data_IF_557731437147
#
_entry.id   IF_557731437147
#
_cell.length_a   1.000
_cell.length_b   1.000
_cell.length_c   1.000
_cell.angle_alpha   90.00
_cell.angle_beta   90.00
_cell.angle_gamma   90.00
#
_symmetry.space_group_name_H-M   'P 1'
#
loop_
_entity.id
_entity.type
_entity.pdbx_description
1 polymer ?
#
# COMPACT_ATOMS: atom_id res chain seq x y z
N UNK A 1 -5.29 -6.39 -13.77
CA UNK A 1 -6.00 -5.96 -13.44
C UNK A 1 -7.06 -4.88 -13.61
N UNK A 2 -8.62 -5.16 -14.04
CA UNK A 2 -9.40 -4.00 -14.64
C UNK A 2 -10.59 -3.76 -14.15
N UNK A 3 -11.34 -2.69 -14.23
CA UNK A 3 -12.40 -2.18 -13.31
C UNK A 3 -13.31 -1.63 -14.71
N UNK A 4 -14.46 -1.51 -14.69
CA UNK A 4 -15.82 -0.74 -15.29
C UNK A 4 -15.12 0.65 -16.12
N UNK A 5 -14.37 0.98 -15.29
CA UNK A 5 -13.50 2.41 -16.22
C UNK A 5 -12.23 2.61 -16.54
N UNK A 6 -11.74 1.57 -16.04
CA UNK A 6 -9.74 1.26 -16.62
C UNK A 6 -9.57 1.61 -15.35
N UNK A 7 -9.91 2.91 -14.08
CA UNK A 7 -9.40 4.03 -13.81
C UNK A 7 -8.62 3.17 -12.48
N UNK A 8 -10.02 4.25 -11.50
CA UNK A 8 -9.67 4.19 -10.10
C UNK A 8 -9.26 2.84 -9.60
N UNK A 9 -10.24 2.14 -9.45
CA UNK A 9 -10.87 1.33 -8.41
C UNK A 9 -9.44 0.06 -8.88
N UNK A 10 -9.05 -0.32 -10.06
CA UNK A 10 -7.76 -1.06 -10.54
C UNK A 10 -6.42 -0.06 -10.00
N UNK A 11 -6.29 1.16 -10.21
CA UNK A 11 -5.13 1.86 -9.57
C UNK A 11 -5.00 1.97 -7.79
N UNK A 12 -6.37 1.73 -7.37
CA UNK A 12 -6.17 1.85 -5.91
C UNK A 12 -5.65 0.33 -5.54
N UNK A 13 -6.44 -0.37 -6.26
CA UNK A 13 -5.52 -2.08 -5.85
C UNK A 13 -4.43 -2.12 -6.18
N UNK A 14 -4.30 -1.92 -7.48
CA UNK A 14 -2.56 -1.83 -7.53
C UNK A 14 -1.61 -1.58 -6.74
N UNK A 15 -2.19 0.08 -6.21
CA UNK A 15 -0.86 0.86 -5.33
C UNK A 15 -0.72 0.13 -4.23
N UNK A 16 -2.21 -0.26 -3.65
CA UNK A 16 -2.23 -1.14 -2.42
C UNK A 16 -1.26 -1.96 -1.99
N UNK A 17 -1.18 -3.06 -3.46
CA UNK A 17 -0.30 -4.59 -3.75
C UNK A 17 0.97 -3.58 -3.68
N UNK A 18 0.77 -2.83 -4.15
CA UNK A 18 2.88 -2.36 -3.99
C UNK A 18 3.27 -1.96 -2.67
N UNK A 19 1.98 -1.07 -2.15
CA UNK A 19 2.53 -0.90 -0.73
C UNK A 19 2.96 -2.01 0.02
N UNK A 20 1.98 -3.15 0.22
CA UNK A 20 2.51 -4.39 0.65
C UNK A 20 3.75 -4.63 0.56
N UNK A 21 3.91 -5.18 -0.94
CA UNK A 21 5.23 -5.75 -1.26
C UNK A 21 6.50 -5.02 -0.96
N UNK A 22 6.44 -3.20 -0.48
CA UNK A 22 7.19 -2.71 -0.30
C UNK A 22 7.34 -2.77 1.18
N UNK A 23 6.20 -2.74 1.99
CA UNK A 23 6.41 -3.19 3.54
C UNK A 23 7.11 -4.42 3.61
N UNK A 24 6.65 -5.52 3.03
CA UNK A 24 6.89 -6.53 3.54
C UNK A 24 8.27 -7.37 2.98
N UNK A 25 8.82 -6.48 1.83
CA UNK A 25 10.26 -6.33 1.27
C UNK A 25 11.00 -5.68 1.56
N UNK A 26 10.75 -4.60 2.05
CA UNK A 26 11.90 -3.40 1.84
C UNK A 26 11.90 -2.51 3.51
N UNK A 27 10.89 -3.07 4.21
CA UNK A 27 10.21 -2.26 5.47
C UNK A 27 10.03 -0.81 5.22
N UNK A 28 10.26 -0.52 4.40
CA UNK A 28 9.95 1.49 3.96
C UNK A 28 8.66 1.64 3.33
N UNK A 29 8.05 2.81 3.07
CA UNK A 29 7.10 2.89 1.69
C UNK A 29 7.18 4.28 1.93
N UNK A 30 6.77 4.86 0.59
CA UNK A 30 6.87 6.33 0.35
C UNK A 30 5.52 6.62 -0.70
N UNK A 31 4.44 6.41 -0.11
CA UNK A 31 2.78 6.89 -0.40
C UNK A 31 2.67 8.16 -1.63
N UNK A 32 3.09 9.17 -1.42
CA UNK A 32 2.85 10.34 -2.34
C UNK A 32 3.98 9.93 -3.52
N UNK A 33 5.29 9.53 -3.44
CA UNK A 33 6.04 8.71 -4.56
C UNK A 33 5.49 7.79 -5.07
N UNK A 34 4.69 6.71 -4.84
CA UNK A 34 4.03 5.98 -5.35
C UNK A 34 2.90 6.59 -6.06
N UNK A 35 2.04 7.34 -5.32
CA UNK A 35 0.75 7.85 -5.88
C UNK A 35 1.25 9.18 -7.06
N UNK A 36 2.49 9.52 -7.18
CA UNK A 36 2.80 10.25 -8.13
C UNK A 36 3.25 9.51 -9.57
N UNK A 37 3.81 8.67 -9.75
CA UNK A 37 3.80 7.51 -10.27
C UNK A 37 3.20 7.12 -10.77
N UNK A 38 1.73 6.61 -10.41
CA UNK A 38 0.51 6.34 -10.98
C UNK A 38 0.04 7.29 -11.70
N UNK A 39 0.32 8.69 -11.41
CA UNK A 39 -0.54 9.59 -11.87
C UNK A 39 0.33 10.04 -12.89
N UNK A 40 1.12 10.01 -13.01
CA UNK A 40 2.30 9.85 -14.20
C UNK A 40 1.92 9.12 -15.37
N UNK A 41 1.68 8.09 -15.05
CA UNK A 41 1.54 6.89 -15.85
C UNK A 41 0.07 7.44 -16.59
N UNK A 42 -1.01 7.77 -15.70
CA UNK A 42 -2.22 8.14 -15.86
C UNK A 42 -3.04 9.39 -15.41
N UNK A 43 -3.04 10.84 -15.84
CA UNK A 43 -3.09 11.83 -15.09
C UNK A 43 -4.65 11.79 -14.57
N UNK A 44 -4.99 12.51 -13.69
CA UNK A 44 -5.99 12.03 -12.61
C UNK A 44 -7.04 11.23 -12.63
N UNK A 45 -6.08 10.11 -12.64
CA UNK A 45 -6.04 8.75 -11.59
C UNK A 45 -7.28 8.97 -10.11
N UNK A 46 -6.20 9.65 -9.54
CA UNK A 46 -6.73 10.26 -8.10
C UNK A 46 -7.01 12.21 -8.10
N UNK A 47 -8.21 12.43 -8.35
CA UNK A 47 -8.40 13.67 -8.35
C UNK A 47 -8.61 14.47 -7.49
N UNK A 48 -9.21 13.87 -6.28
CA UNK A 48 -9.33 14.90 -5.07
C UNK A 48 -8.65 14.47 -3.89
N UNK A 49 -7.86 15.13 -2.59
CA UNK A 49 -7.26 15.42 -1.95
C UNK A 49 -7.59 14.39 -1.10
N UNK A 50 -8.90 14.13 -0.89
CA UNK A 50 -9.28 12.72 0.04
C UNK A 50 -8.89 11.07 -0.98
N UNK A 51 -8.79 11.13 -2.35
CA UNK A 51 -7.68 10.20 -2.61
C UNK A 51 -6.63 9.93 -1.97
N UNK A 52 -5.22 10.74 -1.75
CA UNK A 52 -4.47 10.75 -1.19
C UNK A 52 -4.31 10.59 -0.09
N UNK A 53 -5.27 11.33 0.66
CA UNK A 53 -5.06 10.58 2.16
C UNK A 53 -6.19 9.64 2.41
N UNK A 54 -6.92 9.04 1.71
CA UNK A 54 -7.60 7.71 1.64
C UNK A 54 -6.20 6.47 1.50
N UNK A 55 -5.25 6.93 0.50
CA UNK A 55 -3.73 5.96 0.32
C UNK A 55 -3.21 5.78 1.43
N UNK A 56 -3.06 7.28 2.34
CA UNK A 56 -2.06 7.80 3.26
C UNK A 56 -2.97 6.61 4.72
N UNK A 57 -4.52 6.29 4.66
CA UNK A 57 -4.96 5.17 5.92
C UNK A 57 -4.52 4.04 5.64
N UNK A 58 -4.86 3.79 3.88
CA UNK A 58 -4.79 2.52 3.67
C UNK A 58 -2.87 1.84 3.97
N UNK A 59 -2.23 2.52 4.49
CA UNK A 59 -0.65 2.40 4.44
C UNK A 59 -0.57 2.41 6.02
N UNK A 60 -0.83 3.34 6.89
CA UNK A 60 -1.33 2.85 8.35
C UNK A 60 -1.26 1.67 8.43
N UNK A 61 -2.89 1.40 8.06
CA UNK A 61 -3.74 -0.18 8.48
C UNK A 61 -2.61 -0.89 8.02
N UNK A 62 -1.89 -0.99 6.73
CA UNK A 62 -0.63 -1.99 6.01
C UNK A 62 0.21 -2.20 7.36
N UNK A 63 0.64 -1.24 7.59
CA UNK A 63 1.93 -1.35 8.27
C UNK A 63 1.35 -1.67 9.74
N UNK A 64 0.42 -1.32 10.20
CA UNK A 64 -0.12 -1.75 11.98
C UNK A 64 0.11 -3.10 11.87
N UNK A 65 -1.12 -3.89 10.58
CA UNK A 65 -0.54 -5.34 10.21
C UNK A 65 0.78 -6.23 9.86
N UNK A 66 1.18 -5.45 9.63
CA UNK A 66 3.00 -5.82 9.07
C UNK A 66 3.13 -6.10 10.56
N UNK A 67 3.87 -4.55 11.30
CA UNK A 67 4.17 -5.02 12.58
C UNK A 67 3.33 -6.11 13.54
N UNK A 68 2.18 -5.80 13.65
CA UNK A 68 1.41 -7.44 14.25
C UNK A 68 1.72 -8.62 14.00
N UNK A 69 2.23 -8.55 12.86
CA UNK A 69 2.25 -9.88 12.11
C UNK A 69 3.94 -10.39 12.45
N UNK A 70 4.90 -9.24 12.36
CA UNK A 70 6.14 -9.61 12.22
C UNK A 70 6.58 -9.37 14.15
N UNK A 71 5.63 -9.34 15.26
CA UNK A 71 5.71 -9.38 16.48
C UNK A 71 5.23 -11.03 16.65
N UNK A 72 4.35 -11.47 16.04
CA UNK A 72 4.43 -12.45 16.29
C UNK A 72 5.04 -13.97 15.72
N UNK A 73 5.87 -13.46 14.41
CA UNK A 73 6.75 -14.34 14.11
C UNK A 73 7.93 -14.26 14.97
N UNK A 74 8.62 -12.98 15.56
CA UNK A 74 9.76 -13.26 16.51
C UNK A 74 8.98 -14.14 17.52
N UNK A 75 8.16 -13.87 18.26
CA UNK A 75 7.93 -14.74 19.22
C UNK A 75 7.30 -16.30 19.13
N UNK A 76 7.53 -16.83 17.99
CA UNK A 76 7.07 -18.08 17.39
C UNK A 76 8.74 -18.28 17.41
N UNK A 77 9.69 -17.46 16.54
CA UNK A 77 11.25 -17.47 16.30
C UNK A 77 11.86 -18.13 17.67
N UNK A 78 11.13 -17.87 18.60
CA UNK A 78 12.15 -17.42 19.81
C UNK A 78 11.87 -18.93 20.46
N UNK A 79 10.29 -19.33 20.29
CA UNK A 79 9.56 -20.54 20.94
C UNK A 79 10.70 -22.21 20.66
N UNK A 80 10.77 -21.33 19.17
CA UNK A 80 11.22 -22.45 18.20
C UNK A 80 12.33 -23.04 18.30
N UNK A 81 13.33 -22.04 18.86
CA UNK A 81 14.93 -22.31 18.77
C UNK A 81 15.33 -22.77 20.19
#
# INVERSE_FOLDING_TARGET
>A
VHDLFGGYRAATFCALYTMKEQIENESTLNVYELAKLYHTKRPGIWRHNGDLLFLYRCAEILFSEYKSSNSNRHYLSSIIT
#
